data_IF_599584320034
#
_entry.id   IF_599584320034
#
_cell.length_a   1.000
_cell.length_b   1.000
_cell.length_c   1.000
_cell.angle_alpha   90.00
_cell.angle_beta   90.00
_cell.angle_gamma   90.00
#
_symmetry.space_group_name_H-M   'P 1'
#
loop_
_entity.id
_entity.type
_entity.pdbx_description
1 polymer ?
#
# COMPACT_ATOMS: atom_id res chain seq x y z
N UNK A 1 6.64 -11.74 1.14
CA UNK A 1 4.90 -12.21 1.09
C UNK A 1 4.40 -11.82 -0.10
N UNK A 2 3.39 -12.79 -0.75
CA UNK A 2 2.75 -12.63 -1.76
C UNK A 2 1.22 -12.32 -1.15
N UNK A 3 0.70 -11.62 -1.74
CA UNK A 3 -1.14 -11.55 -1.83
C UNK A 3 -1.83 -11.26 -3.11
N UNK A 4 -2.51 -12.05 -3.29
CA UNK A 4 -3.07 -12.51 -4.74
C UNK A 4 -4.76 -12.43 -4.85
N UNK A 5 -4.95 -11.57 -5.50
CA UNK A 5 -6.73 -11.50 -5.62
C UNK A 5 -6.88 -11.29 -6.89
N UNK A 6 -7.75 -12.12 -7.56
CA UNK A 6 -8.16 -12.03 -8.99
C UNK A 6 -6.91 -12.12 -9.75
N UNK A 7 -6.87 -11.64 -10.91
CA UNK A 7 -5.54 -11.68 -11.55
C UNK A 7 -4.26 -10.95 -11.12
N UNK A 8 -4.56 -10.21 -9.79
CA UNK A 8 -3.50 -8.93 -8.99
C UNK A 8 -2.54 -9.93 -8.33
N UNK A 9 -1.43 -9.87 -7.85
CA UNK A 9 -0.42 -10.33 -7.17
C UNK A 9 0.23 -9.15 -6.51
N UNK A 10 0.24 -8.80 -5.08
CA UNK A 10 1.03 -7.99 -4.81
C UNK A 10 2.26 -8.50 -3.59
N UNK A 11 3.57 -7.81 -3.80
CA UNK A 11 4.21 -8.24 -2.72
C UNK A 11 4.27 -6.99 -1.72
N UNK A 12 4.56 -7.48 -0.44
CA UNK A 12 4.83 -6.79 0.92
C UNK A 12 5.48 -7.81 1.70
N UNK A 13 6.09 -6.78 2.73
CA UNK A 13 6.94 -6.60 3.36
C UNK A 13 5.97 -8.17 5.27
N UNK A 14 6.80 -8.89 5.38
CA UNK A 14 5.99 -10.06 5.99
C UNK A 14 5.31 -9.18 7.12
N UNK A 15 5.92 -8.63 8.10
CA UNK A 15 5.27 -7.73 8.97
C UNK A 15 3.92 -7.06 8.53
N UNK A 16 3.78 -6.22 7.73
CA UNK A 16 3.03 -5.64 6.62
C UNK A 16 1.68 -6.90 6.38
N UNK A 17 2.20 -8.35 5.87
CA UNK A 17 1.49 -9.14 5.72
C UNK A 17 0.51 -9.55 6.90
N UNK A 18 1.26 -9.64 7.99
CA UNK A 18 0.68 -9.88 9.32
C UNK A 18 -0.52 -9.05 9.72
N UNK A 19 0.05 -7.74 9.35
CA UNK A 19 -1.20 -6.59 10.17
C UNK A 19 -2.19 -6.75 9.36
N UNK A 20 -2.14 -7.25 7.85
CA UNK A 20 -3.44 -6.88 7.36
C UNK A 20 -4.20 -8.02 7.66
N UNK A 21 -3.70 -9.31 7.52
CA UNK A 21 -4.67 -10.43 7.98
C UNK A 21 -5.36 -10.68 9.23
N UNK A 22 -5.02 -9.61 10.11
CA UNK A 22 -5.21 -9.56 11.44
C UNK A 22 -5.65 -8.31 11.73
N UNK A 23 -6.45 -7.52 10.51
CA UNK A 23 -7.32 -6.84 11.28
C UNK A 23 -8.60 -6.31 10.45
N UNK A 24 -8.90 -7.64 9.55
CA UNK A 24 -9.94 -7.58 8.78
C UNK A 24 -9.96 -6.58 7.63
N UNK A 25 -9.16 -6.00 7.00
CA UNK A 25 -9.32 -4.86 5.91
C UNK A 25 -9.63 -5.56 4.61
N UNK A 26 -10.51 -5.30 3.91
CA UNK A 26 -10.70 -4.75 2.17
C UNK A 26 -9.78 -4.71 1.37
N UNK A 27 -9.01 -5.48 0.69
CA UNK A 27 -8.06 -5.54 -0.47
C UNK A 27 -8.92 -4.68 -1.07
N UNK A 28 -8.47 -3.47 -2.40
CA UNK A 28 -9.39 -3.08 -3.05
C UNK A 28 -8.14 -2.71 -4.29
N UNK A 29 -8.16 -3.08 -5.30
CA UNK A 29 -7.05 -3.14 -5.95
C UNK A 29 -7.82 -2.14 -7.60
N UNK A 30 -8.90 -1.48 -7.56
CA UNK A 30 -9.10 -0.69 -8.63
C UNK A 30 -8.91 0.37 -9.11
N UNK A 31 -9.20 1.07 -10.25
CA UNK A 31 -8.56 2.46 -10.93
C UNK A 31 -6.80 1.90 -10.26
N UNK A 32 -6.24 1.18 -11.22
CA UNK A 32 -4.59 1.26 -11.07
C UNK A 32 -4.03 1.44 -9.88
N UNK A 33 -5.21 1.33 -8.42
CA UNK A 33 -3.94 1.77 -7.18
C UNK A 33 -4.31 0.60 -6.21
N UNK A 34 -3.27 -0.08 -5.51
CA UNK A 34 -3.87 -0.52 -4.33
C UNK A 34 -3.91 -0.12 -3.32
N UNK A 35 -5.08 -0.37 -2.65
CA UNK A 35 -6.01 0.50 -1.41
C UNK A 35 -6.60 -1.11 -0.34
N UNK A 36 -6.31 -0.40 0.68
CA UNK A 36 -7.23 -0.79 1.68
C UNK A 36 -8.53 -0.54 2.19
N UNK A 37 -9.83 -0.95 2.62
CA UNK A 37 -10.49 -0.04 3.22
C UNK A 37 -10.86 -0.94 4.70
N UNK A 38 -11.24 -0.31 5.89
CA UNK A 38 -11.46 -0.69 6.81
C UNK A 38 -13.11 -0.78 6.59
N UNK A 39 -13.46 -1.23 7.89
CA UNK A 39 -14.88 -1.40 8.39
C UNK A 39 -15.76 -0.12 8.53
N UNK A 40 -15.40 0.95 8.17
CA UNK A 40 -15.77 2.29 8.09
C UNK A 40 -15.92 2.48 6.91
N UNK A 41 -15.42 2.19 5.64
CA UNK A 41 -15.45 2.51 4.56
C UNK A 41 -14.58 3.48 4.02
N UNK A 42 -13.11 3.48 5.34
CA UNK A 42 -12.43 4.88 4.92
C UNK A 42 -11.40 3.64 4.12
N UNK A 43 -11.28 4.43 3.10
CA UNK A 43 -9.81 3.98 2.14
C UNK A 43 -8.37 4.33 2.13
N UNK A 44 -7.55 3.44 2.10
CA UNK A 44 -6.32 4.25 2.84
C UNK A 44 -5.39 3.57 1.92
N UNK A 45 -4.60 3.87 0.80
CA UNK A 45 -3.16 3.34 -0.07
C UNK A 45 -2.47 2.54 0.77
N UNK A 46 -2.53 1.27 -0.11
CA UNK A 46 -1.68 0.94 0.38
C UNK A 46 0.01 0.51 1.49
N UNK A 47 0.17 1.45 -0.02
CA UNK A 47 1.79 1.89 0.23
C UNK A 47 2.18 2.61 1.86
N UNK A 48 0.90 2.96 2.13
CA UNK A 48 0.83 4.03 3.56
C UNK A 48 1.13 3.08 4.73
N UNK A 49 0.23 1.97 4.49
CA UNK A 49 0.38 0.90 5.69
C UNK A 49 2.17 0.31 5.80
N UNK A 50 2.25 -0.05 4.55
CA UNK A 50 3.69 -0.71 4.20
C UNK A 50 4.63 0.23 4.92
N UNK A 51 4.37 1.33 4.49
CA UNK A 51 5.77 2.37 4.92
C UNK A 51 5.41 3.39 6.57
N UNK A 52 4.16 2.75 6.89
CA UNK A 52 3.78 3.64 8.44
C UNK A 52 3.77 5.02 8.23
N UNK A 53 3.33 5.36 6.94
CA UNK A 53 3.38 6.65 7.13
C UNK A 53 1.96 7.52 6.36
N UNK A 54 1.22 7.83 7.68
CA UNK A 54 -0.44 8.40 6.99
C UNK A 54 -0.07 9.78 6.93
N UNK A 55 0.80 10.66 7.12
CA UNK A 55 0.99 12.01 6.65
C UNK A 55 0.74 12.38 4.87
N UNK A 56 -0.34 13.15 4.59
CA UNK A 56 -0.64 13.59 3.66
C UNK A 56 -0.10 14.32 2.75
N UNK A 57 1.35 14.79 3.58
CA UNK A 57 2.21 15.93 2.60
C UNK A 57 2.94 14.59 1.85
N UNK A 58 3.17 13.73 2.18
CA UNK A 58 3.98 12.89 0.75
C UNK A 58 3.28 11.88 -0.28
N UNK A 59 3.91 11.76 -1.06
CA UNK A 59 3.54 10.92 -1.82
C UNK A 59 4.75 9.76 -1.75
N UNK A 60 4.14 8.17 -2.94
CA UNK A 60 4.93 7.39 -2.96
C UNK A 60 6.00 7.28 -4.29
N UNK A 61 7.16 6.72 -4.30
CA UNK A 61 7.52 6.71 -5.75
C UNK A 61 8.10 5.04 -5.69
N UNK A 62 7.30 4.26 -6.46
CA UNK A 62 7.92 3.26 -6.78
C UNK A 62 9.55 2.97 -7.48
N UNK A 63 10.36 2.57 -6.81
CA UNK A 63 11.42 2.58 -7.66
C UNK A 63 11.89 1.36 -8.57
N UNK A 64 11.05 0.28 -9.07
CA UNK A 64 10.68 -0.52 -10.05
C UNK A 64 9.80 -0.34 -11.08
N UNK A 65 8.99 0.58 -10.49
CA UNK A 65 8.11 1.15 -11.68
C UNK A 65 6.77 0.58 -10.95
N UNK A 66 7.17 -0.80 -10.43
CA UNK A 66 5.92 -1.55 -10.42
C UNK A 66 4.92 -1.17 -8.96
N UNK A 67 4.03 -1.00 -9.46
CA UNK A 67 2.72 -0.20 -8.26
C UNK A 67 2.38 -1.20 -7.20
N UNK A 68 2.78 -2.52 -8.13
CA UNK A 68 2.58 -4.00 -7.15
C UNK A 68 3.47 -4.18 -6.13
N UNK A 69 4.62 -3.58 -6.52
CA UNK A 69 5.56 -4.50 -5.20
C UNK A 69 5.76 -3.44 -3.77
N UNK A 70 5.11 -3.75 -3.07
CA UNK A 70 4.56 -2.68 -1.86
C UNK A 70 6.15 -3.37 -0.90
N UNK A 71 7.12 -3.59 -0.98
CA UNK A 71 7.92 -3.54 0.08
C UNK A 71 8.46 -2.33 -0.12
N UNK A 72 8.66 -1.87 1.61
CA UNK A 72 9.50 -0.90 1.87
C UNK A 72 10.80 -0.31 1.39
N UNK A 73 11.51 -1.55 0.79
CA UNK A 73 12.85 -1.37 -0.46
C UNK A 73 12.29 -0.82 -1.10
N UNK A 74 11.22 -1.16 -1.95
CA UNK A 74 11.23 -0.51 -2.97
C UNK A 74 10.25 1.03 -2.74
N UNK A 75 10.01 1.30 -2.10
CA UNK A 75 9.08 2.70 -1.92
C UNK A 75 10.15 3.56 -1.35
N UNK A 76 9.48 5.02 -2.08
CA UNK A 76 10.29 5.74 -1.76
C UNK A 76 9.78 6.97 -1.37
N UNK A 77 9.56 7.82 -0.32
CA UNK A 77 8.77 8.58 0.19
C UNK A 77 8.83 9.96 -0.41
N UNK A 78 8.16 10.60 -1.37
CA UNK A 78 8.85 12.10 -1.54
C UNK A 78 7.40 13.27 -1.20
N UNK A 79 7.82 14.18 -0.32
CA UNK A 79 7.37 15.02 -0.33
C UNK A 79 7.14 16.09 -1.16
N UNK A 80 5.56 16.29 -0.79
CA UNK A 80 4.47 17.05 -1.99
C UNK A 80 4.48 18.09 -2.04
N UNK A 81 5.31 19.04 -0.82
CA UNK A 81 5.29 20.58 -0.83
C UNK A 81 5.90 21.41 -1.47
N UNK A 82 5.24 22.26 -2.57
CA UNK A 82 5.03 23.31 -2.99
C UNK A 82 5.46 24.43 -2.97
N UNK A 83 6.20 25.16 -3.53
CA UNK A 83 6.27 26.47 -2.93
C UNK A 83 6.04 27.44 -4.61
#
# INVERSE_FOLDING_TARGET
MRIKKGKITIEVDADTYCYLINRYYFLDFSQHKTSIRNRNGIQIPLWRISRRCLNSLFKVQYLDGNKYNLKRTNLRLIRKIQW
#
